data_IF_936575384245
#
_entry.id   IF_936575384245
#
_cell.length_a   1.000
_cell.length_b   1.000
_cell.length_c   1.000
_cell.angle_alpha   90.00
_cell.angle_beta   90.00
_cell.angle_gamma   90.00
#
_symmetry.space_group_name_H-M   'P 1'
#
loop_
_entity.id
_entity.type
_entity.pdbx_description
1 polymer ?
#
# COMPACT_ATOMS: atom_id res chain seq x y z
N UNK A 1 -11.26 -9.74 -11.98
CA UNK A 1 -11.97 -9.66 -10.85
C UNK A 1 -13.44 -10.22 -10.43
N UNK A 2 -14.25 -11.12 -12.04
CA UNK A 2 -15.21 -12.19 -12.21
C UNK A 2 -14.36 -13.72 -11.38
N UNK A 3 -13.12 -13.95 -11.60
CA UNK A 3 -13.02 -14.82 -11.02
C UNK A 3 -12.48 -15.19 -9.80
N UNK A 4 -12.06 -13.98 -9.44
CA UNK A 4 -11.55 -14.18 -7.85
C UNK A 4 -12.53 -13.73 -7.48
N UNK A 5 -14.20 -13.39 -7.72
CA UNK A 5 -15.47 -12.98 -6.92
C UNK A 5 -16.03 -15.01 -6.84
N UNK A 6 -15.53 -15.74 -8.06
CA UNK A 6 -16.23 -16.64 -8.03
C UNK A 6 -15.18 -17.39 -6.56
N UNK A 7 -13.99 -17.16 -6.77
CA UNK A 7 -13.09 -18.30 -5.53
C UNK A 7 -13.52 -17.44 -4.15
N UNK A 8 -14.46 -16.62 -3.91
CA UNK A 8 -14.82 -16.10 -2.45
C UNK A 8 -15.85 -16.70 -2.69
N UNK A 9 -17.06 -17.37 -3.59
CA UNK A 9 -18.21 -17.61 -3.62
C UNK A 9 -18.08 -19.17 -3.62
N UNK A 10 -16.74 -19.59 -3.38
CA UNK A 10 -16.64 -21.28 -3.69
C UNK A 10 -16.27 -21.44 -2.26
N UNK A 11 -16.05 -20.56 -1.30
CA UNK A 11 -14.78 -20.20 -0.29
C UNK A 11 -13.58 -20.97 -0.34
N UNK A 12 -13.02 -21.02 -1.32
CA UNK A 12 -11.72 -21.63 -1.61
C UNK A 12 -10.45 -19.67 -0.77
N UNK A 13 -10.94 -18.49 -0.88
CA UNK A 13 -10.44 -17.43 -0.76
C UNK A 13 -11.55 -16.82 -0.06
N UNK A 14 -11.12 -15.64 1.57
CA UNK A 14 -11.91 -15.03 2.42
C UNK A 14 -12.22 -13.53 1.72
N UNK A 15 -10.97 -13.16 1.21
CA UNK A 15 -10.84 -11.99 0.46
C UNK A 15 -10.27 -11.77 -0.54
N UNK A 16 -10.49 -10.10 -0.92
CA UNK A 16 -9.56 -9.98 -2.17
C UNK A 16 -8.58 -8.35 -1.91
N UNK A 17 -7.59 -8.59 -2.18
CA UNK A 17 -6.60 -7.84 -2.04
C UNK A 17 -6.27 -7.21 -3.58
N UNK A 18 -5.08 -5.85 -3.78
CA UNK A 18 -4.98 -5.26 -4.65
C UNK A 18 -3.64 -4.79 -4.19
N UNK A 19 -2.68 -4.84 -4.90
CA UNK A 19 -1.39 -4.55 -4.83
C UNK A 19 -1.11 -3.40 -6.00
N UNK A 20 -0.20 -2.13 -5.58
CA UNK A 20 -0.33 -0.73 -6.96
C UNK A 20 -0.94 -0.76 -7.81
N UNK A 21 -2.06 -0.41 -7.55
CA UNK A 21 -3.78 -0.14 -8.31
C UNK A 21 -3.99 1.30 -8.46
N UNK A 22 -3.81 1.96 -9.01
CA UNK A 22 -4.73 3.43 -9.19
C UNK A 22 -6.09 3.91 -9.13
N UNK A 23 -6.51 4.50 -8.93
CA UNK A 23 -7.88 4.94 -8.35
C UNK A 23 -8.51 4.42 -9.57
N UNK A 24 -8.59 4.89 -10.53
CA UNK A 24 -9.97 3.69 -11.74
C UNK A 24 -9.96 2.33 -11.78
N UNK A 25 -8.01 2.32 -11.54
CA UNK A 25 -8.47 0.29 -11.31
C UNK A 25 -9.44 0.07 -9.97
N UNK A 26 -8.73 0.35 -9.18
CA UNK A 26 -9.88 0.25 -7.73
C UNK A 26 -11.16 0.63 -7.71
N UNK A 27 -11.87 1.71 -8.15
CA UNK A 27 -13.18 1.85 -8.29
C UNK A 27 -13.71 0.38 -9.33
N UNK A 28 -13.35 0.37 -10.35
CA UNK A 28 -13.56 -0.81 -11.22
C UNK A 28 -13.45 -2.16 -10.72
N UNK A 29 -12.61 -2.48 -9.92
CA UNK A 29 -12.62 -3.94 -9.37
C UNK A 29 -13.58 -3.85 -7.61
N UNK A 30 -13.68 -2.92 -7.10
CA UNK A 30 -14.54 -2.47 -6.34
C UNK A 30 -16.05 -2.62 -6.49
N UNK A 31 -16.23 -2.04 -7.95
CA UNK A 31 -17.61 -2.66 -8.12
C UNK A 31 -17.94 -3.47 -8.83
N UNK A 32 -16.82 -4.65 -8.89
CA UNK A 32 -17.50 -5.99 -8.99
C UNK A 32 -17.49 -6.94 -7.90
N UNK A 33 -16.29 -6.94 -6.78
CA UNK A 33 -16.72 -7.64 -5.76
C UNK A 33 -15.87 -6.45 -4.80
N UNK A 34 -16.18 -6.44 -3.83
CA UNK A 34 -15.54 -5.35 -2.13
C UNK A 34 -14.20 -5.86 -2.40
N UNK A 35 -13.20 -5.10 -2.40
CA UNK A 35 -11.86 -4.69 -2.07
C UNK A 35 -11.52 -4.71 -0.70
N UNK A 36 -10.79 -5.40 0.07
CA UNK A 36 -10.70 -5.74 1.74
C UNK A 36 -9.37 -5.13 1.73
N UNK A 37 -7.90 -5.11 1.26
CA UNK A 37 -7.17 -4.41 1.27
C UNK A 37 -6.43 -3.81 -0.21
N UNK A 38 -5.73 -2.73 -0.03
CA UNK A 38 -4.78 -2.26 -0.97
C UNK A 38 -3.71 -2.34 -0.35
N UNK A 39 -2.63 -2.72 -0.98
CA UNK A 39 -0.87 -2.86 -0.59
C UNK A 39 -0.64 -1.33 -1.21
N UNK A 40 0.37 -0.48 -1.09
CA UNK A 40 1.06 0.57 -1.88
C UNK A 40 2.26 0.97 -0.82
N UNK A 41 3.11 1.32 -1.32
CA UNK A 41 4.35 2.59 -0.53
C UNK A 41 4.02 3.14 0.08
N UNK A 42 3.58 3.03 1.53
CA UNK A 42 3.55 4.81 2.51
C UNK A 42 4.77 4.38 3.75
N UNK A 43 5.23 5.61 3.21
CA UNK A 43 6.24 5.94 4.64
C UNK A 43 6.62 7.04 4.48
N UNK A 44 7.14 7.84 5.59
CA UNK A 44 7.77 9.12 5.63
C UNK A 44 8.73 9.72 4.56
N UNK A 45 9.01 8.81 4.16
CA UNK A 45 9.58 9.70 2.44
C UNK A 45 8.53 9.77 1.17
N UNK A 46 8.11 8.84 1.12
CA UNK A 46 7.04 8.29 0.08
C UNK A 46 5.51 8.19 0.57
N UNK A 47 5.03 9.64 0.23
CA UNK A 47 3.98 9.66 0.55
C UNK A 47 3.14 10.48 -0.51
N UNK A 48 2.96 10.03 -1.81
CA UNK A 48 2.56 10.50 -2.89
C UNK A 48 1.01 10.09 -3.34
N UNK A 49 0.69 9.15 -2.36
CA UNK A 49 -0.58 8.19 -2.24
C UNK A 49 -1.71 8.67 -1.78
N UNK A 50 -0.99 10.18 -0.56
CA UNK A 50 -2.20 10.78 -0.07
C UNK A 50 -3.07 11.41 -0.60
N UNK A 51 -3.02 12.55 -1.69
CA UNK A 51 -3.96 13.21 -2.13
C UNK A 51 -5.41 12.63 -2.47
N UNK A 52 -4.97 10.87 -3.21
CA UNK A 52 -5.66 10.64 -3.94
C UNK A 52 -5.88 8.70 -3.77
N UNK A 53 -5.34 8.27 -3.46
CA UNK A 53 -5.67 6.88 -2.80
C UNK A 53 -5.77 6.61 -1.51
N UNK A 54 -5.22 7.32 -0.81
CA UNK A 54 -5.56 7.67 0.93
C UNK A 54 -7.42 7.71 1.10
N UNK A 55 -7.59 8.81 0.37
CA UNK A 55 -9.36 9.63 0.27
C UNK A 55 -10.08 8.36 -0.32
N UNK A 56 -9.43 7.70 -1.19
CA UNK A 56 -10.28 6.99 -1.93
C UNK A 56 -10.73 5.53 -0.93
N UNK A 57 -9.71 4.99 -0.76
CA UNK A 57 -9.75 3.69 0.63
C UNK A 57 -10.86 3.87 1.54
N UNK A 58 -10.48 5.32 1.68
CA UNK A 58 -11.67 5.30 3.20
C UNK A 58 -13.08 5.65 2.77
N UNK A 59 -13.20 6.64 1.61
CA UNK A 59 -14.51 6.69 0.84
C UNK A 59 -15.12 4.81 0.71
N UNK A 60 -14.32 3.88 -0.24
CA UNK A 60 -14.95 2.85 -0.60
C UNK A 60 -14.58 2.03 0.98
N UNK A 61 -14.04 2.17 2.10
CA UNK A 61 -14.27 1.37 3.17
C UNK A 61 -12.73 -0.24 3.12
N UNK A 62 -11.99 0.54 1.88
CA UNK A 62 -10.34 -0.31 2.12
C UNK A 62 -9.34 0.07 2.93
N UNK A 63 -9.19 -1.58 3.29
CA UNK A 63 -7.74 -1.08 4.43
C UNK A 63 -6.41 -0.76 3.28
N UNK A 64 -5.79 0.09 4.02
CA UNK A 64 -4.34 0.28 3.08
C UNK A 64 -3.44 -0.63 4.37
N UNK A 65 -2.53 -1.22 3.83
CA UNK A 65 -1.24 -1.79 4.07
C UNK A 65 -0.33 -1.42 3.52
N UNK A 66 0.43 -0.63 4.17
CA UNK A 66 1.61 -0.33 3.40
C UNK A 66 3.13 -1.40 3.36
N UNK A 67 3.21 -0.94 2.74
CA UNK A 67 4.74 -1.76 1.84
C UNK A 67 5.99 -0.89 2.42
N UNK A 68 7.07 -1.09 2.72
CA UNK A 68 8.42 -0.57 3.18
C UNK A 68 7.69 0.84 3.80
N UNK A 69 7.59 0.80 5.05
CA UNK A 69 7.32 1.67 6.17
C UNK A 69 7.82 2.14 6.90
N UNK A 70 9.40 1.02 6.89
CA UNK A 70 10.62 1.90 7.57
C UNK A 70 11.71 2.66 6.64
N UNK A 71 11.05 2.83 5.40
CA UNK A 71 11.81 3.50 4.19
C UNK A 71 13.20 2.67 3.92
N UNK A 72 13.33 1.14 3.82
CA UNK A 72 14.32 0.66 3.66
C UNK A 72 15.21 0.11 4.92
N UNK A 73 14.74 0.74 5.91
CA UNK A 73 15.19 0.43 7.34
C UNK A 73 16.14 1.95 8.08
N UNK A 74 15.79 3.06 7.02
CA UNK A 74 16.34 4.14 7.73
C UNK A 74 15.87 4.61 8.66
N UNK A 75 14.67 4.69 8.89
CA UNK A 75 13.44 4.89 9.77
C UNK A 75 13.77 4.21 11.16
N UNK A 76 14.26 2.67 10.74
CA UNK A 76 14.86 2.05 11.64
C UNK A 76 15.89 2.15 12.31
N UNK A 77 16.68 3.15 12.23
CA UNK A 77 17.90 3.48 12.66
C UNK A 77 19.13 3.38 12.15
N UNK A 78 19.04 2.62 11.01
CA UNK A 78 20.01 2.01 10.04
C UNK A 78 20.51 3.08 8.66
N UNK A 79 20.41 4.19 9.19
CA UNK A 79 20.98 4.80 7.84
C UNK A 79 22.61 4.63 7.84
N UNK A 80 22.77 4.82 6.63
CA UNK A 80 24.42 4.91 6.44
C UNK A 80 24.95 6.02 7.26
N UNK A 81 25.46 6.06 8.13
CA UNK A 81 26.47 6.76 8.94
C UNK A 81 27.64 7.00 7.92
N UNK A 82 27.64 8.64 7.11
CA UNK A 82 28.50 9.35 6.69
C UNK A 82 29.88 9.57 7.93
N UNK A 83 30.70 8.40 7.68
CA UNK A 83 32.01 8.57 8.56
C UNK A 83 32.75 10.20 8.03
N UNK A 84 32.43 11.28 8.92
CA UNK A 84 33.04 12.59 8.51
C UNK A 84 34.68 11.92 9.04
N UNK A 85 35.40 12.44 8.15
CA UNK A 85 37.10 12.30 8.97
C UNK A 85 37.44 13.24 10.18
N UNK A 86 37.60 12.25 10.61
CA UNK A 86 38.34 13.00 12.34
C UNK A 86 38.97 14.18 12.62
N UNK A 87 39.72 14.42 11.42
CA UNK A 87 39.78 15.78 11.20
C UNK A 87 39.55 17.14 10.30
N UNK A 88 38.52 17.55 10.59
CA UNK A 88 38.42 19.08 10.02
C UNK A 88 38.18 19.83 11.06
N UNK A 89 39.04 20.42 11.75
CA UNK A 89 39.04 21.42 12.25
C UNK A 89 41.16 21.57 12.53
#
# INVERSE_FOLDING_TARGET
MGELKKLVEEGKIKYIGLSEANTDTIRRAHAVHPITALQMEWNLWTREIEPDIVPLCRELGIGLVPYCPLGGGFFGGKAIKESLPSCSF
#
